data_IF_929848733451
#
_entry.id   IF_929848733451
#
_cell.length_a   1.000
_cell.length_b   1.000
_cell.length_c   1.000
_cell.angle_alpha   90.00
_cell.angle_beta   90.00
_cell.angle_gamma   90.00
#
_symmetry.space_group_name_H-M   'P 1'
#
loop_
_entity.id
_entity.type
_entity.pdbx_description
1 polymer ?
#
# COMPACT_ATOMS: atom_id res chain seq x y z
N UNK A 1 -5.95 -7.03 3.38
CA UNK A 1 -7.11 -5.96 3.66
C UNK A 1 -7.78 -5.58 2.37
N UNK A 2 -8.92 -4.64 2.24
CA UNK A 2 -9.57 -4.18 1.13
C UNK A 2 -9.16 -3.46 -0.32
N UNK A 3 -7.88 -2.87 0.49
CA UNK A 3 -7.63 -1.67 -0.44
C UNK A 3 -6.06 -1.69 -0.30
N UNK A 4 -4.93 -1.54 -0.95
CA UNK A 4 -3.69 -0.71 -1.10
C UNK A 4 -2.93 -2.19 -1.50
N UNK A 5 -3.22 -3.60 -1.14
CA UNK A 5 -2.30 -4.45 -1.15
C UNK A 5 -1.08 -4.33 -2.04
N UNK A 6 -1.00 -4.62 -3.36
CA UNK A 6 -0.01 -4.73 -4.43
C UNK A 6 0.59 -3.77 -4.24
N UNK A 7 -0.12 -2.57 -3.74
CA UNK A 7 0.77 -1.47 -3.66
C UNK A 7 1.94 -1.35 -3.27
N UNK A 8 1.39 -1.68 -1.56
CA UNK A 8 2.09 -1.86 -0.42
C UNK A 8 3.16 -3.03 -0.41
N UNK A 9 2.70 -4.15 -0.78
CA UNK A 9 3.67 -5.21 -1.54
C UNK A 9 4.68 -5.02 -2.29
N UNK A 10 4.78 -4.16 -3.19
CA UNK A 10 5.53 -3.52 -4.04
C UNK A 10 6.54 -2.62 -4.02
N UNK A 11 5.91 -1.66 -2.65
CA UNK A 11 6.85 -0.41 -2.20
C UNK A 11 7.56 -1.31 -1.19
N UNK A 12 7.12 -2.10 0.02
CA UNK A 12 7.76 -3.05 0.78
C UNK A 12 8.97 -3.76 0.26
N UNK A 13 9.16 -4.56 -1.05
CA UNK A 13 9.88 -5.43 -1.74
C UNK A 13 11.27 -4.30 -2.40
N UNK A 14 10.84 -2.73 -2.47
CA UNK A 14 11.34 -2.10 -3.44
C UNK A 14 12.54 -1.34 -1.88
N UNK A 15 11.79 -1.39 -1.11
CA UNK A 15 12.56 -0.92 0.07
C UNK A 15 13.38 -1.88 0.63
N UNK A 16 13.05 -3.22 0.77
CA UNK A 16 13.53 -4.60 0.90
C UNK A 16 15.26 -4.57 0.07
N UNK A 17 15.08 -4.39 -0.96
CA UNK A 17 16.01 -4.06 -1.78
C UNK A 17 16.93 -2.98 -1.89
N UNK A 18 16.28 -1.87 -1.56
CA UNK A 18 17.22 -0.92 -1.44
C UNK A 18 18.45 -1.16 -0.10
N UNK A 19 17.86 -1.32 1.22
CA UNK A 19 18.26 -2.07 1.96
C UNK A 19 19.21 -3.05 1.71
N UNK A 20 19.42 -3.87 0.68
CA UNK A 20 20.32 -4.94 0.85
C UNK A 20 19.88 -5.97 1.08
N UNK A 21 18.95 -6.57 1.33
CA UNK A 21 17.89 -7.27 1.94
C UNK A 21 17.76 -8.75 0.48
N UNK A 22 17.98 -8.27 -0.62
CA UNK A 22 17.54 -8.99 -1.84
C UNK A 22 16.23 -10.11 -1.72
N UNK A 23 15.49 -9.35 -1.70
CA UNK A 23 13.85 -10.08 -1.17
C UNK A 23 13.07 -10.72 -2.69
N UNK A 24 12.44 -11.41 -2.23
CA UNK A 24 11.55 -12.30 -3.23
C UNK A 24 10.13 -11.61 -3.54
N UNK A 25 9.45 -11.35 -4.23
CA UNK A 25 7.92 -10.97 -4.32
C UNK A 25 7.06 -11.92 -5.02
N UNK A 26 5.58 -12.28 -4.29
CA UNK A 26 4.42 -12.05 -5.41
C UNK A 26 3.38 -11.43 -5.26
N UNK A 27 3.08 -10.83 -5.82
CA UNK A 27 1.80 -9.70 -6.06
C UNK A 27 0.98 -9.92 -7.01
N UNK A 28 0.24 -9.45 -6.76
CA UNK A 28 -1.21 -9.21 -7.52
C UNK A 28 -0.84 -8.64 -9.09
N UNK A 29 -0.79 -7.36 -9.18
CA UNK A 29 -0.14 -6.49 -10.19
C UNK A 29 1.35 -6.35 -10.51
N UNK A 30 1.82 -5.98 -11.62
CA UNK A 30 3.20 -5.90 -12.03
C UNK A 30 3.57 -5.01 -11.54
N UNK A 31 5.37 -4.92 -10.86
CA UNK A 31 5.82 -3.41 -10.60
C UNK A 31 6.83 -3.28 -12.01
N UNK A 32 5.95 -1.83 -12.16
CA UNK A 32 6.46 -1.00 -13.38
C UNK A 32 8.16 -1.38 -13.85
N UNK A 33 9.03 -1.22 -12.71
CA UNK A 33 10.53 -1.05 -13.13
C UNK A 33 11.10 -2.60 -13.89
N UNK A 34 10.35 -3.48 -13.29
CA UNK A 34 10.74 -5.08 -13.86
C UNK A 34 9.60 -5.32 -14.76
N UNK A 35 8.81 -4.75 -15.36
CA UNK A 35 8.23 -4.85 -16.89
C UNK A 35 9.01 -4.29 -17.41
N UNK A 36 9.45 -3.04 -17.27
CA UNK A 36 10.07 -2.04 -17.78
C UNK A 36 11.67 -2.81 -18.36
N UNK A 37 12.19 -4.14 -17.64
CA UNK A 37 13.21 -4.95 -17.73
C UNK A 37 12.56 -6.01 -18.75
N UNK A 38 11.51 -5.93 -19.58
CA UNK A 38 11.00 -7.38 -20.04
C UNK A 38 10.80 -8.49 -19.06
N UNK A 39 10.19 -8.39 -18.00
CA UNK A 39 9.89 -9.66 -17.06
C UNK A 39 8.45 -9.05 -17.14
N UNK A 40 8.28 -10.26 -16.44
CA UNK A 40 6.25 -10.17 -15.89
C UNK A 40 6.21 -9.03 -14.75
N UNK A 41 6.78 -8.89 -13.95
CA UNK A 41 6.53 -7.99 -13.32
C UNK A 41 6.02 -8.42 -11.64
N UNK A 42 5.00 -9.53 -11.77
CA UNK A 42 4.71 -9.67 -10.71
C UNK A 42 4.94 -10.85 -9.70
N UNK A 43 6.60 -11.57 -10.14
CA UNK A 43 6.97 -11.77 -9.62
C UNK A 43 8.49 -12.25 -9.93
N UNK A 44 8.98 -12.06 -8.62
CA UNK A 44 10.59 -11.75 -8.71
C UNK A 44 11.55 -12.43 -7.78
N UNK A 45 12.27 -13.71 -7.82
CA UNK A 45 13.10 -14.66 -7.26
C UNK A 45 14.04 -13.39 -6.68
N UNK A 46 14.76 -13.57 -5.55
CA UNK A 46 15.76 -12.72 -4.64
C UNK A 46 16.45 -13.56 -3.94
N UNK A 47 17.84 -13.30 -3.63
CA UNK A 47 18.87 -14.68 -3.11
C UNK A 47 18.54 -13.85 -1.04
N UNK A 48 17.78 -13.09 -0.91
CA UNK A 48 17.63 -13.13 0.71
C UNK A 48 16.40 -14.16 0.90
N UNK A 49 16.68 -14.29 1.95
CA UNK A 49 15.45 -14.72 3.27
C UNK A 49 13.98 -14.60 3.17
N UNK A 50 13.89 -12.78 2.55
CA UNK A 50 12.68 -12.87 2.45
C UNK A 50 11.89 -12.95 1.36
N UNK A 51 10.13 -12.90 1.92
CA UNK A 51 9.35 -13.19 0.72
C UNK A 51 8.71 -12.65 1.05
N UNK A 52 8.24 -11.40 0.10
CA UNK A 52 6.80 -10.59 0.01
C UNK A 52 5.73 -11.15 -0.54
N UNK A 53 4.53 -11.06 0.45
CA UNK A 53 2.96 -11.77 -0.84
C UNK A 53 2.60 -11.07 -0.26
N UNK A 54 1.67 -10.58 -1.52
CA UNK A 54 0.59 -10.13 -1.07
C UNK A 54 -0.69 -11.01 -1.23
N UNK A 55 -1.16 -10.95 0.08
CA UNK A 55 -2.17 -12.38 0.65
C UNK A 55 -3.38 -11.80 0.21
N UNK A 56 -4.15 -12.59 -0.23
CA UNK A 56 -6.07 -12.28 -0.61
C UNK A 56 -6.71 -12.70 0.12
N UNK A 57 -8.04 -12.47 0.72
CA UNK A 57 -8.77 -12.49 1.79
C UNK A 57 -9.96 -13.17 1.16
N UNK A 58 -10.52 -12.61 -0.15
CA UNK A 58 -11.29 -13.02 -1.12
C UNK A 58 -12.03 -14.64 -1.43
N UNK A 59 -11.02 -15.29 -1.30
CA UNK A 59 -11.09 -16.67 -1.37
C UNK A 59 -10.80 -17.20 -0.14
N UNK A 60 -10.56 -16.92 1.47
CA UNK A 60 -10.28 -17.05 2.38
C UNK A 60 -9.34 -18.14 2.37
N UNK A 61 -8.04 -18.14 1.36
CA UNK A 61 -6.81 -18.42 1.36
C UNK A 61 -6.35 -17.96 2.36
N UNK A 62 -6.33 -17.09 3.25
CA UNK A 62 -5.25 -16.25 3.75
C UNK A 62 -5.32 -17.12 5.34
N UNK A 63 -6.15 -17.63 5.47
CA UNK A 63 -5.79 -18.44 7.14
C UNK A 63 -4.90 -19.81 6.68
N UNK A 64 -4.16 -19.89 5.56
CA UNK A 64 -3.04 -20.93 5.48
C UNK A 64 -1.82 -19.94 5.34
N UNK A 65 -2.03 -19.07 5.59
CA UNK A 65 -0.32 -18.42 5.70
C UNK A 65 0.06 -18.06 7.17
N UNK A 66 1.30 -18.47 6.93
CA UNK A 66 2.25 -18.62 8.88
C UNK A 66 3.20 -17.52 8.48
N UNK A 67 3.06 -16.34 8.16
CA UNK A 67 4.11 -15.14 8.41
C UNK A 67 5.05 -14.91 9.43
N UNK A 68 6.27 -14.24 9.21
CA UNK A 68 6.68 -13.80 10.61
C UNK A 68 6.09 -12.21 10.49
N UNK A 69 5.77 -11.73 9.38
CA UNK A 69 5.16 -10.28 9.83
C UNK A 69 3.84 -10.40 8.95
N UNK A 70 2.79 -10.38 9.56
CA UNK A 70 1.63 -10.07 8.78
C UNK A 70 1.28 -8.50 9.17
N UNK A 71 0.42 -8.31 7.99
CA UNK A 71 -0.04 -6.62 7.79
C UNK A 71 -1.35 -6.14 7.15
N UNK A 72 -2.01 -5.46 8.22
CA UNK A 72 -3.77 -5.25 7.84
C UNK A 72 -3.73 -3.86 7.48
N UNK A 73 -3.96 -3.60 6.50
CA UNK A 73 -4.19 -2.19 6.09
C UNK A 73 -5.11 -1.28 6.35
N UNK A 74 -6.40 -2.72 6.22
CA UNK A 74 -7.91 -1.69 6.17
C UNK A 74 -8.93 -3.16 5.85
N UNK A 75 -10.33 -2.97 6.51
CA UNK A 75 -11.00 -4.04 6.65
C UNK A 75 -12.42 -3.01 6.16
N UNK A 76 -12.90 -2.74 4.31
CA UNK A 76 -14.45 -2.51 4.23
C UNK A 76 -14.86 -3.41 3.76
N UNK A 77 -16.34 -3.07 3.18
CA UNK A 77 -17.37 -4.15 2.95
C UNK A 77 -16.93 -3.93 1.56
N UNK A 78 -16.63 -5.22 0.56
CA UNK A 78 -16.02 -5.52 -0.32
C UNK A 78 -16.99 -6.73 -0.91
N UNK A 79 -16.94 -7.88 -0.62
CA UNK A 79 -17.41 -8.83 -1.17
C UNK A 79 -18.35 -9.41 -0.09
N UNK A 80 -17.83 -9.56 1.06
CA UNK A 80 -18.15 -10.28 2.50
C UNK A 80 -18.72 -9.48 3.61
N UNK A 81 -19.53 -9.58 4.41
CA UNK A 81 -19.52 -9.32 5.50
C UNK A 81 -18.71 -8.63 6.86
N UNK A 82 -18.26 -7.77 7.21
CA UNK A 82 -17.67 -7.51 8.08
C UNK A 82 -17.36 -8.16 9.40
N UNK A 83 -18.09 -8.80 9.53
CA UNK A 83 -17.69 -9.74 10.60
C UNK A 83 -17.18 -11.38 10.20
N UNK A 84 -17.47 -11.98 9.01
CA UNK A 84 -16.70 -12.85 8.01
C UNK A 84 -15.36 -12.68 8.04
N UNK A 85 -15.20 -11.24 7.43
CA UNK A 85 -13.70 -10.57 7.33
C UNK A 85 -13.09 -10.66 8.60
N UNK A 86 -13.62 -9.95 9.72
CA UNK A 86 -12.86 -9.90 10.80
C UNK A 86 -12.38 -11.59 11.50
N UNK A 87 -13.26 -12.55 11.19
CA UNK A 87 -12.70 -13.75 11.56
C UNK A 87 -11.94 -14.18 10.72
N UNK A 88 -11.71 -14.29 9.67
CA UNK A 88 -10.61 -14.34 8.85
C UNK A 88 -9.27 -13.61 9.04
N UNK A 89 -9.40 -12.15 9.40
CA UNK A 89 -7.73 -11.74 9.50
C UNK A 89 -7.51 -11.95 11.45
N UNK A 90 -8.75 -12.05 12.46
CA UNK A 90 -7.91 -12.98 13.06
C UNK A 90 -7.50 -14.02 13.23
N UNK A 91 -7.55 -14.93 12.66
CA UNK A 91 -6.77 -16.50 12.12
C UNK A 91 -5.92 -16.51 11.20
N UNK A 92 -5.38 -15.33 10.46
CA UNK A 92 -4.49 -14.70 9.83
C UNK A 92 -3.76 -13.97 10.66
N UNK A 93 -3.81 -13.16 11.67
CA UNK A 93 -3.36 -12.56 12.90
C UNK A 93 -2.74 -13.61 13.76
N UNK A 94 -3.35 -14.61 13.95
CA UNK A 94 -3.29 -15.82 15.08
C UNK A 94 -1.60 -16.27 14.50
N UNK A 95 -1.53 -16.80 13.41
CA UNK A 95 -0.73 -17.51 12.36
C UNK A 95 0.25 -16.52 11.95
N UNK A 96 0.50 -15.40 12.76
CA UNK A 96 1.33 -14.13 11.98
C UNK A 96 2.16 -14.56 13.77
N UNK A 97 3.56 -14.62 13.18
CA UNK A 97 4.86 -14.16 14.75
C UNK A 97 4.39 -12.59 15.09
N UNK A 98 4.30 -11.75 14.20
CA UNK A 98 4.71 -10.22 14.39
C UNK A 98 3.28 -9.77 13.66
N UNK A 99 2.06 -8.45 14.44
CA UNK A 99 0.85 -8.40 13.53
C UNK A 99 1.51 -7.31 13.71
N UNK A 100 1.16 -6.02 12.33
CA UNK A 100 1.20 -4.55 12.07
C UNK A 100 -0.48 -4.50 11.82
N UNK A 101 -0.81 -2.96 12.21
CA UNK A 101 -2.06 -2.74 11.74
C UNK A 101 -2.72 -1.09 11.80
N UNK A 102 -3.12 -1.06 10.59
CA UNK A 102 -3.26 0.75 10.48
C UNK A 102 -4.35 1.24 11.57
N UNK A 103 -3.87 1.75 12.06
CA UNK A 103 -4.55 2.39 13.29
C UNK A 103 -5.52 3.54 13.38
N UNK A 104 -5.18 4.25 11.97
CA UNK A 104 -6.06 5.27 11.32
C UNK A 104 -7.65 4.54 10.64
N UNK A 105 -7.41 3.52 11.01
CA UNK A 105 -8.92 2.45 10.59
C UNK A 105 -9.79 1.72 11.42
N UNK A 106 -10.74 2.25 12.13
CA UNK A 106 -11.19 1.66 13.38
C UNK A 106 -11.57 -0.11 13.13
N UNK A 107 -11.94 -0.78 12.05
CA UNK A 107 -11.58 -1.74 12.47
C UNK A 107 -10.42 -2.43 12.23
N UNK A 108 -9.65 -2.23 11.56
CA UNK A 108 -8.34 -3.18 11.51
C UNK A 108 -7.27 -2.64 12.98
N UNK A 109 -7.83 -1.12 13.33
CA UNK A 109 -7.25 -1.18 14.79
C UNK A 109 -7.97 -1.86 16.06
N UNK A 110 -8.85 -2.76 15.75
CA UNK A 110 -9.51 -3.38 16.28
C UNK A 110 -9.18 -4.84 16.75
N UNK A 111 -8.15 -4.88 15.58
CA UNK A 111 -6.84 -6.60 15.79
C UNK A 111 -5.47 -6.30 16.38
N UNK A 112 -5.35 -4.97 16.89
CA UNK A 112 -4.07 -4.74 17.35
C UNK A 112 -3.70 -5.44 18.50
N UNK A 113 -2.37 -5.79 19.13
CA UNK A 113 -2.64 -6.74 19.65
C UNK A 113 -0.57 -5.97 20.21
N UNK A 114 0.06 -4.87 19.31
CA UNK A 114 1.33 -4.00 19.84
C UNK A 114 1.34 -3.27 19.25
N UNK A 115 1.04 -2.07 20.06
CA UNK A 115 0.88 -0.72 19.50
C UNK A 115 2.19 0.03 18.88
N UNK A 116 3.45 -0.57 19.46
CA UNK A 116 4.79 -0.65 18.62
C UNK A 116 5.05 -0.77 17.31
N UNK A 117 4.11 -1.95 16.80
CA UNK A 117 4.45 -2.34 15.55
C UNK A 117 3.41 -1.87 14.68
N UNK A 118 2.50 -1.09 15.02
CA UNK A 118 1.38 -0.72 14.69
C UNK A 118 1.45 0.40 13.90
N UNK A 119 0.71 1.47 12.94
CA UNK A 119 0.86 2.49 12.11
C UNK A 119 -0.19 3.38 12.48
N UNK A 120 -0.18 4.75 11.91
CA UNK A 120 -1.32 5.40 12.31
C UNK A 120 -0.73 6.95 11.17
N UNK A 121 -1.99 7.45 10.39
CA UNK A 121 -1.85 9.06 10.35
C UNK A 121 -2.50 9.88 11.30
N UNK A 122 -1.31 10.87 11.82
CA UNK A 122 -1.92 11.57 12.93
C UNK A 122 -3.08 12.30 12.39
N UNK A 123 -3.63 12.94 11.35
CA UNK A 123 -4.77 13.86 11.38
C UNK A 123 -6.22 12.87 11.44
N UNK A 124 -5.59 11.48 11.79
CA UNK A 124 -7.20 11.01 11.63
C UNK A 124 -7.44 9.87 13.13
N UNK A 125 -6.09 10.25 13.93
CA UNK A 125 -6.23 9.22 15.40
C UNK A 125 -5.42 10.39 16.17
N UNK A 126 -6.10 10.51 17.65
CA UNK A 126 -5.57 11.03 18.96
C UNK A 126 -4.23 9.86 18.47
N UNK A 127 -3.05 10.52 18.23
CA UNK A 127 -2.02 9.54 18.75
C UNK A 127 -1.41 9.36 20.03
N UNK A 128 -1.86 8.05 20.40
CA UNK A 128 -1.40 7.49 21.68
C UNK A 128 0.42 7.62 21.26
N UNK A 129 0.94 8.04 22.37
CA UNK A 129 2.54 8.24 22.12
C UNK A 129 2.97 6.66 22.06
N UNK A 130 2.79 5.73 21.95
CA UNK A 130 2.76 4.23 21.97
C UNK A 130 2.60 3.42 20.18
N UNK A 131 2.31 4.35 19.23
CA UNK A 131 2.05 3.92 18.19
C UNK A 131 3.51 3.52 17.58
N UNK A 132 4.05 2.90 16.93
CA UNK A 132 5.55 2.72 16.51
C UNK A 132 5.84 3.67 15.41
N UNK A 133 5.11 3.68 14.53
CA UNK A 133 5.06 4.31 12.97
C UNK A 133 4.01 5.58 13.13
N UNK A 134 4.08 7.02 12.58
CA UNK A 134 3.47 7.80 12.25
C UNK A 134 3.58 8.70 10.53
N UNK A 135 2.61 8.96 10.17
CA UNK A 135 2.64 9.86 9.09
C UNK A 135 1.86 11.12 9.52
N UNK A 136 2.85 12.34 9.00
CA UNK A 136 2.49 13.65 8.99
C UNK A 136 2.61 14.56 7.90
N UNK A 137 1.98 15.38 7.45
CA UNK A 137 2.29 16.60 6.90
C UNK A 137 2.37 16.24 5.62
N UNK A 138 1.21 15.83 4.83
CA UNK A 138 0.34 15.51 3.79
C UNK A 138 0.90 16.48 2.63
N UNK A 139 1.56 16.70 1.96
CA UNK A 139 1.29 17.89 0.99
C UNK A 139 1.11 16.74 -0.83
N UNK A 140 0.48 17.31 -1.63
CA UNK A 140 0.98 16.94 -2.87
C UNK A 140 1.02 17.79 -4.25
N UNK A 141 2.02 18.17 -4.85
CA UNK A 141 2.68 18.77 -5.63
C UNK A 141 2.57 18.25 -6.98
N UNK A 142 1.84 18.39 -7.67
CA UNK A 142 1.73 17.91 -9.12
C UNK A 142 1.46 16.31 -8.98
N UNK A 143 2.26 15.75 -9.31
CA UNK A 143 2.03 13.93 -9.59
C UNK A 143 3.05 13.57 -8.44
N UNK A 144 4.01 14.32 -7.41
CA UNK A 144 4.66 14.28 -6.10
C UNK A 144 3.71 14.10 -5.01
N UNK A 145 3.97 13.50 -3.84
CA UNK A 145 3.62 13.70 -2.65
C UNK A 145 4.21 13.92 -1.52
N UNK A 146 4.49 14.55 -0.75
CA UNK A 146 5.51 14.88 0.43
C UNK A 146 5.10 14.54 1.69
N UNK A 147 5.53 13.90 2.72
CA UNK A 147 5.07 13.96 4.05
C UNK A 147 6.22 13.22 4.75
N UNK A 148 5.94 13.13 6.34
CA UNK A 148 7.21 12.43 6.98
C UNK A 148 6.62 11.46 7.17
N UNK A 149 7.54 10.44 7.93
CA UNK A 149 7.04 9.07 8.85
C UNK A 149 8.13 9.34 9.64
N UNK A 150 7.99 9.16 11.33
CA UNK A 150 8.49 9.80 12.57
C UNK A 150 9.73 10.91 12.37
N UNK A 151 8.98 12.04 11.81
CA UNK A 151 9.82 13.39 11.55
C UNK A 151 10.77 13.06 10.34
N UNK A 152 11.18 11.98 9.49
CA UNK A 152 11.94 11.69 8.60
C UNK A 152 10.96 11.81 7.39
N UNK A 153 11.48 12.91 6.37
CA UNK A 153 11.12 13.36 5.25
C UNK A 153 10.91 12.15 4.06
N UNK A 154 9.59 12.45 3.41
CA UNK A 154 9.50 11.32 2.04
C UNK A 154 8.95 11.80 1.38
N UNK A 155 9.46 11.66 0.02
CA UNK A 155 8.66 12.29 -1.46
C UNK A 155 8.79 10.86 -2.08
N UNK A 156 7.31 10.85 -2.93
CA UNK A 156 7.32 9.51 -3.28
C UNK A 156 6.84 10.25 -5.06
N UNK A 157 6.69 10.04 -6.27
CA UNK A 157 6.12 9.91 -7.61
C UNK A 157 5.01 9.61 -7.81
N UNK A 158 3.86 9.52 -6.48
CA UNK A 158 2.21 8.62 -6.88
C UNK A 158 1.46 9.91 -6.19
N UNK A 159 0.44 9.32 -6.56
CA UNK A 159 -0.87 10.78 -6.72
C UNK A 159 -1.21 10.10 -5.18
N UNK A 160 -1.77 11.34 -4.35
CA UNK A 160 -2.97 10.90 -3.67
C UNK A 160 -2.67 10.72 -1.78
N UNK A 161 -3.63 10.42 -0.61
CA UNK A 161 -3.14 10.30 0.33
C UNK A 161 -3.18 9.06 0.33
N UNK A 162 -3.87 8.04 0.00
CA UNK A 162 -3.94 6.47 0.34
C UNK A 162 -2.20 6.20 0.17
N UNK A 163 -1.70 6.73 -1.16
CA UNK A 163 -0.37 5.92 -1.59
C UNK A 163 0.90 6.68 -0.21
N UNK A 164 0.24 7.85 0.67
CA UNK A 164 1.24 8.30 1.62
C UNK A 164 0.60 6.75 2.93
N UNK A 165 -0.45 6.28 2.64
CA UNK A 165 -0.83 4.96 4.11
C UNK A 165 -0.08 4.11 3.59
N UNK A 166 0.03 3.62 1.83
CA UNK A 166 0.51 2.68 1.51
C UNK A 166 2.18 2.56 1.62
N UNK A 167 2.60 3.41 1.95
CA UNK A 167 4.22 3.65 2.19
C UNK A 167 4.67 3.91 3.15
N UNK A 168 3.61 4.62 4.88
CA UNK A 168 3.73 4.24 6.00
C UNK A 168 3.47 2.91 6.55
N UNK A 169 2.61 2.03 5.87
CA UNK A 169 2.50 0.89 6.00
C UNK A 169 3.69 -0.69 5.37
N UNK A 170 4.39 0.24 4.39
CA UNK A 170 5.96 -0.60 3.34
C UNK A 170 7.05 0.04 4.36
N UNK A 171 7.25 0.80 5.04
CA UNK A 171 7.80 1.42 5.86
C UNK A 171 7.93 0.95 7.24
N UNK A 172 6.62 0.73 7.84
CA UNK A 172 6.76 0.30 9.10
C UNK A 172 6.80 -1.55 9.34
N UNK A 173 6.94 -2.05 8.06
CA UNK A 173 7.20 -3.49 7.94
C UNK A 173 8.84 -3.50 7.95
N UNK A 174 9.24 -2.71 7.05
CA UNK A 174 10.95 -2.70 6.16
C UNK A 174 11.71 -2.52 8.25
N UNK A 175 11.39 -1.33 8.26
CA UNK A 175 12.43 -0.73 9.54
C UNK A 175 12.12 -1.98 10.82
N UNK A 176 10.65 -2.71 10.75
CA UNK A 176 10.41 -3.95 11.45
C UNK A 176 12.04 -5.22 11.30
N UNK A 177 12.02 -4.89 9.84
CA UNK A 177 13.28 -6.13 9.70
C UNK A 177 14.99 -5.44 9.46
N UNK A 178 14.80 -4.05 10.27
CA UNK A 178 16.16 -3.85 10.00
C UNK A 178 16.74 -2.51 8.85
N UNK A 179 16.04 -2.37 8.36
CA UNK A 179 15.51 -1.04 7.09
C UNK A 179 15.76 0.53 7.84
N UNK A 180 16.59 0.99 8.21
CA UNK A 180 16.37 2.78 8.40
C UNK A 180 15.29 3.04 7.71
N UNK A 181 15.31 4.24 8.24
CA UNK A 181 13.67 5.15 7.92
C UNK A 181 14.70 5.93 6.54
N UNK A 182 15.39 6.02 6.58
CA UNK A 182 16.20 6.96 5.70
C UNK A 182 16.63 6.22 4.50
N UNK A 183 16.83 4.86 4.35
CA UNK A 183 16.81 3.82 3.40
C UNK A 183 15.30 3.36 3.02
N UNK A 184 14.64 3.67 3.66
CA UNK A 184 13.07 3.56 3.34
C UNK A 184 12.84 4.93 2.49
N UNK A 185 13.00 5.89 3.01
CA UNK A 185 12.76 7.49 2.32
C UNK A 185 13.30 7.55 0.83
N UNK A 186 14.70 6.63 1.01
CA UNK A 186 15.51 6.73 -0.37
C UNK A 186 14.84 5.91 -1.64
N UNK A 187 14.61 4.35 -1.15
CA UNK A 187 13.54 3.61 -1.68
C UNK A 187 12.29 4.23 -2.45
N UNK A 188 11.41 4.72 -1.48
CA UNK A 188 10.06 5.12 -1.66
C UNK A 188 10.40 6.37 -2.86
N UNK A 189 11.77 7.58 -2.65
CA UNK A 189 11.64 8.31 -3.87
C UNK A 189 12.13 7.68 -5.06
N UNK A 190 12.62 6.59 -5.14
CA UNK A 190 12.98 5.86 -6.62
C UNK A 190 11.78 5.10 -7.12
N UNK A 191 10.45 4.62 -6.35
CA UNK A 191 9.71 4.15 -6.59
C UNK A 191 8.77 4.22 -7.63
N UNK A 192 8.70 3.62 -8.76
CA UNK A 192 8.21 3.44 -10.02
C UNK A 192 6.69 3.18 -10.46
N UNK A 193 5.83 2.76 -9.37
CA UNK A 193 5.29 2.40 -9.06
C UNK A 193 4.35 0.97 -9.78
N UNK A 194 2.92 0.57 -9.55
CA UNK A 194 3.17 -0.71 -10.69
C UNK A 194 2.39 -0.45 -11.71
N UNK A 195 1.32 -1.84 -12.67
CA UNK A 195 1.22 -1.27 -13.79
C UNK A 195 -0.53 -1.09 -13.30
N UNK A 196 -0.89 -0.16 -13.75
CA UNK A 196 -2.99 0.17 -13.65
C UNK A 196 -2.76 0.45 -12.16
N UNK A 197 -1.81 1.47 -11.48
CA UNK A 197 -2.31 1.82 -10.48
C UNK A 197 -1.69 3.41 -10.35
N UNK A 198 -2.58 4.41 -10.74
CA UNK A 198 -2.12 5.73 -11.27
C UNK A 198 -1.47 5.58 -11.68
N UNK A 199 -0.91 5.05 -12.88
CA UNK A 199 0.06 5.10 -13.49
C UNK A 199 -0.54 5.92 -14.71
N UNK A 200 0.86 7.04 -15.21
CA UNK A 200 0.92 7.74 -15.77
C UNK A 200 1.43 7.78 -17.09
N UNK A 201 0.41 7.59 -18.18
CA UNK A 201 0.96 7.00 -19.52
C UNK A 201 1.68 8.27 -20.71
N UNK A 202 1.02 9.05 -20.19
CA UNK A 202 2.23 10.67 -21.25
C UNK A 202 1.04 11.94 -20.66
N UNK A 203 2.25 12.90 -21.32
CA UNK A 203 1.21 14.21 -21.00
C UNK A 203 1.34 14.64 -22.72
N UNK A 204 0.67 15.17 -23.35
CA UNK A 204 0.23 15.75 -24.60
C UNK A 204 -0.86 17.12 -24.73
N UNK A 205 -0.42 18.06 -25.05
CA UNK A 205 -0.94 19.26 -24.82
C UNK A 205 -1.60 19.71 -23.87
N UNK A 206 -0.97 19.68 -23.20
CA UNK A 206 -1.20 19.54 -21.69
C UNK A 206 -2.10 19.08 -20.84
N UNK A 207 -2.76 17.47 -21.85
CA UNK A 207 -3.59 16.97 -20.82
C UNK A 207 -2.65 15.96 -20.54
N UNK A 208 -2.71 15.51 -18.72
CA UNK A 208 -2.27 14.23 -18.63
C UNK A 208 -3.28 12.96 -18.95
N UNK A 209 -2.43 11.57 -19.22
CA UNK A 209 -3.38 10.60 -19.22
C UNK A 209 -3.11 9.77 -18.10
N UNK A 210 -3.48 9.23 -17.64
CA UNK A 210 -4.13 8.50 -16.12
C UNK A 210 -4.54 7.13 -16.39
N UNK A 211 -4.06 5.99 -16.10
CA UNK A 211 -4.17 4.72 -16.16
C UNK A 211 -4.70 4.04 -15.04
N UNK A 212 -5.95 3.44 -14.20
CA UNK A 212 -5.97 2.80 -13.04
C UNK A 212 -7.32 1.86 -12.97
N UNK A 213 -6.89 1.07 -11.71
CA UNK A 213 -7.72 -0.13 -12.26
C UNK A 213 -8.85 -0.20 -10.99
N UNK A 214 -9.41 0.97 -10.70
CA UNK A 214 -10.23 1.61 -9.17
C UNK A 214 -11.65 0.50 -10.24
N UNK A 215 -12.60 -0.11 -9.80
CA UNK A 215 -13.66 -0.72 -10.20
C UNK A 215 -14.87 -1.02 -9.02
N UNK A 216 -14.16 -0.49 -8.43
CA UNK A 216 -15.69 -0.30 -7.19
C UNK A 216 -15.49 1.44 -7.04
N UNK A 217 -16.74 1.80 -6.06
CA UNK A 217 -16.97 3.48 -6.08
C UNK A 217 -16.06 4.51 -5.05
N UNK A 218 -15.74 3.03 -3.93
CA UNK A 218 -14.50 4.04 -3.31
C UNK A 218 -13.39 4.15 -3.83
N UNK A 219 -12.62 2.99 -4.50
CA UNK A 219 -11.63 3.22 -5.26
C UNK A 219 -11.88 4.13 -6.49
N UNK A 220 -12.60 4.12 -7.14
CA UNK A 220 -13.02 5.28 -8.37
C UNK A 220 -13.21 6.66 -7.64
N UNK A 221 -13.76 6.91 -6.68
CA UNK A 221 -13.52 8.00 -5.95
C UNK A 221 -12.32 8.45 -5.12
N UNK A 222 -11.20 7.76 -4.69
CA UNK A 222 -9.79 8.06 -4.58
C UNK A 222 -8.96 7.97 -5.40
N UNK A 223 -9.06 7.74 -6.80
CA UNK A 223 -8.51 7.83 -7.75
C UNK A 223 -8.69 9.19 -8.28
N UNK A 224 -9.96 9.33 -8.02
CA UNK A 224 -10.56 10.57 -9.21
C UNK A 224 -10.05 11.38 -8.44
N UNK A 225 -10.05 11.72 -6.78
CA UNK A 225 -10.23 13.06 -5.84
C UNK A 225 -7.99 12.92 -6.19
N UNK A 226 -7.21 12.16 -5.86
CA UNK A 226 -6.07 12.05 -6.27
C UNK A 226 -5.59 12.56 -7.70
N UNK A 227 -6.74 13.03 -8.19
CA UNK A 227 -6.16 14.07 -9.88
C UNK A 227 -6.46 15.21 -9.94
N UNK A 228 -7.61 15.52 -8.72
CA UNK A 228 -7.83 17.28 -8.55
C UNK A 228 -6.63 18.23 -8.62
N UNK A 229 -5.63 17.78 -7.50
CA UNK A 229 -4.74 19.17 -7.74
C UNK A 229 -3.70 18.83 -8.71
N UNK A 230 -4.04 17.90 -9.68
CA UNK A 230 -3.20 18.09 -11.07
C UNK A 230 -3.76 19.51 -12.09
N UNK A 231 -4.77 19.20 -12.17
CA UNK A 231 -5.74 20.43 -12.92
C UNK A 231 -6.68 20.75 -12.67
N UNK A 232 -7.48 22.03 -13.28
CA UNK A 232 -8.77 22.70 -12.91
C UNK A 232 -9.84 21.63 -13.60
N UNK A 233 -9.45 20.80 -14.43
CA UNK A 233 -11.04 20.07 -14.83
C UNK A 233 -9.93 18.12 -15.07
N UNK A 234 -11.07 17.31 -14.20
CA UNK A 234 -10.47 15.95 -14.62
C UNK A 234 -11.84 15.24 -15.38
N UNK A 235 -11.53 15.08 -16.05
CA UNK A 235 -12.11 14.06 -17.21
C UNK A 235 -12.00 12.70 -17.06
N UNK A 236 -13.02 12.15 -16.07
CA UNK A 236 -13.42 10.43 -16.15
C UNK A 236 -13.69 9.48 -16.82
N UNK A 237 -12.79 8.40 -17.46
CA UNK A 237 -13.75 7.15 -17.90
C UNK A 237 -13.73 6.41 -17.39
N UNK A 238 -14.68 5.72 -17.58
CA UNK A 238 -15.41 4.43 -16.70
C UNK A 238 -15.90 3.01 -17.52
N UNK A 239 -15.65 2.05 -17.21
CA UNK A 239 -15.50 0.73 -17.60
C UNK A 239 -16.04 -0.03 -17.14
N UNK A 240 -17.54 -0.32 -16.77
CA UNK A 240 -17.76 -1.09 -15.28
C UNK A 240 -17.52 -2.82 -15.60
N UNK A 241 -17.06 -3.33 -14.56
CA UNK A 241 -16.64 -4.48 -14.73
C UNK A 241 -18.04 -5.77 -14.33
N UNK A 242 -17.86 -6.37 -15.12
CA UNK A 242 -19.03 -7.75 -15.07
C UNK A 242 -20.57 -7.57 -14.87
N UNK A 243 -21.42 -8.22 -15.26
CA UNK A 243 -23.15 -8.20 -16.01
C UNK A 243 -23.01 -9.17 -14.51
N UNK A 244 -23.74 -8.39 -13.38
CA UNK A 244 -24.93 -8.45 -12.63
C UNK A 244 -25.92 -8.66 -13.17
N UNK A 245 -26.83 -9.67 -13.46
CA UNK A 245 -28.14 -9.73 -13.72
C UNK A 245 -28.82 -8.99 -12.88
#
# INVERSE_FOLDING_TARGET
GTSGKSTTAAMLFDILEVGGLSPSIISGAGLTRIIQQGKIGNAVVGQGEWLVIEADESDGSIVNYHPEIGLLLNVDKDHDEIKTLLELFAKFQKNSTHFSVNRSHPIAASLSLYAENDFAVKDNVPVSPTIGYSADHFLQKGISIQFTINEISFTLQQLGRHNMENALAATAVANQVGVSLENCATALKQYQGIFRRHQILGTKNGVVVIDDYAHNPAKCAAAISACHPLAPKVIAWFQPHGYKP
#
